data_IF_767660940291
#
_entry.id   IF_767660940291
#
_cell.length_a   1.000
_cell.length_b   1.000
_cell.length_c   1.000
_cell.angle_alpha   90.00
_cell.angle_beta   90.00
_cell.angle_gamma   90.00
#
_symmetry.space_group_name_H-M   'P 1'
#
loop_
_entity.id
_entity.type
_entity.pdbx_description
1 polymer ?
#
# COMPACT_ATOMS: atom_id res chain seq x y z
N UNK A 1 -8.21 -19.67 -3.61
CA UNK A 1 -8.34 -19.43 -2.57
C UNK A 1 -7.38 -18.07 -2.31
N UNK A 2 -7.53 -17.12 -1.66
CA UNK A 2 -6.80 -15.89 -1.76
C UNK A 2 -5.41 -16.37 -0.60
N UNK A 3 -4.44 -16.05 -1.02
CA UNK A 3 -3.56 -15.95 -0.39
C UNK A 3 -3.39 -14.87 1.10
N UNK A 4 -3.67 -15.12 2.33
CA UNK A 4 -3.78 -14.41 3.44
C UNK A 4 -5.72 -14.17 4.06
N UNK A 5 -5.83 -14.99 3.43
CA UNK A 5 -7.20 -14.91 4.35
C UNK A 5 -7.45 -16.54 4.74
N UNK A 6 -6.97 -17.33 4.39
CA UNK A 6 -7.02 -18.75 5.25
C UNK A 6 -8.20 -19.42 5.18
N UNK A 7 -8.83 -19.26 4.39
CA UNK A 7 -10.34 -19.96 3.77
C UNK A 7 -10.48 -19.06 2.78
N UNK A 8 -11.35 -20.44 2.03
CA UNK A 8 -11.84 -20.35 0.51
C UNK A 8 -13.00 -19.67 0.43
N UNK A 9 -13.16 -18.97 -0.37
CA UNK A 9 -13.88 -17.52 -0.77
C UNK A 9 -14.34 -18.00 -2.23
N UNK A 10 -15.66 -18.63 -2.15
CA UNK A 10 -16.94 -18.56 -3.47
C UNK A 10 -16.42 -17.28 -4.27
N UNK A 11 -15.97 -17.71 -5.88
CA UNK A 11 -16.21 -15.91 -6.60
C UNK A 11 -17.22 -16.79 -7.64
N UNK A 12 -18.18 -15.35 -7.93
CA UNK A 12 -18.75 -15.42 -8.13
C UNK A 12 -19.30 -14.58 -9.75
N UNK A 13 -19.70 -15.30 -10.45
CA UNK A 13 -19.54 -14.62 -11.91
C UNK A 13 -18.53 -13.95 -12.06
N UNK A 14 -17.23 -14.28 -12.46
CA UNK A 14 -15.83 -13.70 -13.26
C UNK A 14 -16.31 -13.54 -14.53
N UNK A 15 -15.89 -12.07 -15.03
CA UNK A 15 -15.97 -11.70 -16.16
C UNK A 15 -15.26 -11.22 -16.73
N UNK A 16 -14.83 -12.11 -18.26
CA UNK A 16 -14.00 -12.02 -18.71
C UNK A 16 -13.81 -10.47 -19.77
N UNK A 17 -12.45 -10.03 -20.06
CA UNK A 17 -12.56 -8.92 -20.78
C UNK A 17 -11.85 -9.16 -22.13
N UNK A 18 -12.91 -8.88 -23.04
CA UNK A 18 -12.05 -9.13 -24.69
C UNK A 18 -12.20 -8.09 -25.36
N UNK A 19 -11.11 -7.00 -25.63
CA UNK A 19 -11.57 -5.58 -26.59
C UNK A 19 -12.16 -4.66 -25.58
N UNK A 20 -13.33 -4.31 -25.67
CA UNK A 20 -14.48 -3.52 -25.08
C UNK A 20 -15.35 -4.51 -24.89
N UNK A 21 -15.13 -5.26 -24.79
CA UNK A 21 -16.60 -6.68 -24.22
C UNK A 21 -16.51 -7.15 -23.08
N UNK A 22 -17.43 -7.03 -22.44
CA UNK A 22 -17.35 -8.06 -20.86
C UNK A 22 -18.10 -9.11 -20.86
N UNK A 23 -18.09 -10.26 -20.93
CA UNK A 23 -18.29 -12.07 -21.01
C UNK A 23 -18.37 -12.75 -19.23
N UNK A 24 -19.19 -13.03 -19.02
CA UNK A 24 -18.85 -14.14 -17.75
C UNK A 24 -18.16 -15.09 -17.91
N UNK A 25 -17.66 -15.41 -17.34
CA UNK A 25 -16.50 -16.79 -17.50
C UNK A 25 -16.77 -17.73 -16.76
N UNK A 26 -16.90 -18.99 -17.37
CA UNK A 26 -16.85 -19.88 -16.28
C UNK A 26 -15.30 -20.86 -16.41
N UNK A 27 -14.44 -20.38 -17.64
CA UNK A 27 -12.84 -20.73 -16.72
C UNK A 27 -12.07 -19.62 -17.90
N UNK A 28 -10.87 -19.75 -17.06
CA UNK A 28 -9.83 -18.66 -17.40
C UNK A 28 -8.39 -19.06 -18.05
N UNK A 29 -8.02 -19.15 -18.79
CA UNK A 29 -6.42 -20.25 -18.97
C UNK A 29 -5.18 -18.82 -18.38
N UNK A 30 -4.28 -19.22 -18.49
CA UNK A 30 -3.31 -18.82 -18.41
C UNK A 30 -2.60 -17.66 -19.24
N UNK A 31 -2.95 -16.52 -18.55
CA UNK A 31 -2.47 -14.98 -19.51
C UNK A 31 -3.45 -14.19 -19.88
N UNK A 32 -4.83 -14.95 -19.44
CA UNK A 32 -6.12 -14.25 -19.80
C UNK A 32 -6.30 -13.51 -18.72
N UNK A 33 -6.55 -12.24 -18.72
CA UNK A 33 -7.43 -10.67 -17.66
C UNK A 33 -9.06 -11.41 -17.68
N UNK A 34 -8.76 -11.48 -16.07
CA UNK A 34 -10.83 -11.67 -15.47
C UNK A 34 -11.32 -10.68 -14.98
N UNK A 35 -12.07 -10.02 -15.16
CA UNK A 35 -12.69 -9.27 -13.87
C UNK A 35 -13.30 -9.80 -12.60
N UNK A 36 -13.46 -9.84 -11.35
CA UNK A 36 -13.95 -9.99 -10.65
C UNK A 36 -14.80 -9.56 -9.33
N UNK A 37 -15.98 -9.37 -9.53
CA UNK A 37 -16.24 -8.46 -8.45
C UNK A 37 -16.31 -8.80 -6.60
N UNK A 38 -15.56 -7.62 -6.79
CA UNK A 38 -15.00 -7.68 -5.31
C UNK A 38 -16.32 -7.59 -3.94
N UNK A 39 -16.37 -8.05 -3.37
CA UNK A 39 -17.80 -7.55 -1.94
C UNK A 39 -16.59 -7.01 -1.01
N UNK A 40 -15.33 -6.40 -0.85
CA UNK A 40 -15.07 -6.29 -0.14
C UNK A 40 -13.71 -7.51 0.68
N UNK A 41 -13.54 -8.79 0.59
CA UNK A 41 -12.86 -9.56 0.97
C UNK A 41 -11.59 -9.98 0.42
N UNK A 42 -11.55 -9.53 -1.03
CA UNK A 42 -10.05 -9.39 -1.30
C UNK A 42 -9.51 -8.10 -1.50
N UNK A 43 -8.15 -8.47 -1.20
CA UNK A 43 -7.25 -6.85 -1.72
C UNK A 43 -6.34 -7.20 -2.89
N UNK A 44 -6.25 -5.91 -3.28
CA UNK A 44 -5.14 -5.26 -4.22
C UNK A 44 -3.63 -6.34 -4.09
N UNK A 45 -3.04 -7.53 -4.52
CA UNK A 45 -2.36 -8.50 -4.59
C UNK A 45 -2.66 -9.93 -4.20
N UNK A 46 -3.69 -10.01 -3.62
CA UNK A 46 -3.91 -11.48 -3.22
C UNK A 46 -3.98 -12.06 -4.21
N UNK A 47 -2.90 -13.67 -4.04
CA UNK A 47 -3.53 -14.24 -4.90
C UNK A 47 -4.19 -15.16 -4.97
N UNK A 48 -5.61 -15.51 -5.89
CA UNK A 48 -6.46 -16.56 -6.34
C UNK A 48 -6.20 -17.57 -6.62
N UNK A 49 -5.98 -18.79 -6.29
CA UNK A 49 -5.94 -20.52 -6.93
C UNK A 49 -6.88 -21.30 -6.11
N UNK A 50 -6.83 -22.02 -7.06
CA UNK A 50 -7.76 -23.71 -6.44
C UNK A 50 -6.88 -24.40 -5.64
N UNK A 51 -5.57 -24.12 -5.44
CA UNK A 51 -4.68 -24.94 -4.59
C UNK A 51 -4.21 -23.75 -3.50
N UNK A 52 -4.02 -24.31 -2.25
CA UNK A 52 -3.62 -23.71 -1.18
C UNK A 52 -2.43 -23.13 -0.93
N UNK A 53 -1.39 -23.66 -2.30
CA UNK A 53 0.24 -23.75 -2.11
C UNK A 53 0.90 -22.51 -2.96
N UNK A 54 0.07 -22.15 -3.77
CA UNK A 54 0.41 -20.94 -4.81
C UNK A 54 0.60 -19.27 -4.28
N UNK A 55 1.55 -18.96 -4.15
CA UNK A 55 1.23 -17.80 -3.49
C UNK A 55 2.49 -17.53 -4.86
N UNK A 56 2.34 -16.31 -5.54
CA UNK A 56 2.93 -14.75 -6.12
C UNK A 56 3.60 -14.02 -5.33
N UNK A 57 5.11 -14.45 -4.90
CA UNK A 57 5.82 -13.30 -4.13
C UNK A 57 5.92 -12.30 -5.45
N UNK A 58 5.07 -10.76 -4.04
CA UNK A 58 5.22 -9.35 -4.88
C UNK A 58 4.77 -9.36 -5.94
N UNK A 59 3.14 -8.71 -5.91
CA UNK A 59 3.90 -7.39 -6.68
C UNK A 59 4.28 -6.16 -5.87
N UNK A 60 5.60 -5.96 -6.56
CA UNK A 60 6.70 -4.89 -6.26
C UNK A 60 6.00 -4.08 -5.17
N UNK A 61 6.35 -3.84 -4.30
CA UNK A 61 5.95 -2.71 -3.52
C UNK A 61 6.84 -1.40 -4.47
N UNK A 62 6.41 -0.96 -5.59
CA UNK A 62 6.90 -0.13 -6.12
C UNK A 62 7.60 1.22 -4.98
N UNK A 63 8.96 1.51 -5.35
CA UNK A 63 9.94 2.11 -4.27
C UNK A 63 8.83 3.61 -5.09
N UNK A 64 8.31 4.40 -3.99
CA UNK A 64 7.41 6.03 -4.70
C UNK A 64 8.81 6.60 -4.99
N UNK A 65 8.02 7.46 -6.18
CA UNK A 65 8.90 8.22 -7.01
C UNK A 65 8.89 9.72 -5.36
N UNK A 66 7.74 9.68 -4.99
CA UNK A 66 7.85 11.54 -4.39
C UNK A 66 7.21 10.75 -3.09
N UNK A 67 7.50 11.35 -2.36
CA UNK A 67 7.37 11.23 -0.22
C UNK A 67 6.76 12.72 -0.33
N UNK A 68 5.95 12.64 0.51
CA UNK A 68 5.51 14.06 1.22
C UNK A 68 4.97 13.12 3.05
N UNK A 69 5.22 14.33 3.95
CA UNK A 69 4.38 14.23 5.18
C UNK A 69 3.60 14.53 5.02
N UNK A 70 2.08 13.90 5.92
CA UNK A 70 1.21 14.32 5.80
C UNK A 70 1.08 15.41 7.26
N UNK A 71 0.31 16.34 7.17
CA UNK A 71 0.04 17.45 8.57
C UNK A 71 -1.44 17.87 8.36
N UNK A 72 -1.55 17.49 9.69
CA UNK A 72 -3.38 17.86 10.50
C UNK A 72 -3.65 19.05 10.64
N UNK A 73 -4.49 19.90 10.01
CA UNK A 73 -4.69 21.01 10.69
C UNK A 73 -5.55 21.30 12.26
N UNK A 74 -6.20 20.01 12.38
CA UNK A 74 -6.79 19.28 13.36
C UNK A 74 -6.54 18.19 13.91
N UNK A 75 -5.72 18.55 14.99
CA UNK A 75 -4.98 16.92 15.77
C UNK A 75 -5.91 16.47 16.40
N UNK A 76 -7.26 16.55 16.59
CA UNK A 76 -8.22 15.87 16.75
C UNK A 76 -8.70 14.34 15.82
N UNK A 77 -8.58 14.98 14.78
CA UNK A 77 -8.72 13.77 13.28
C UNK A 77 -7.97 12.95 13.14
N UNK A 78 -7.19 12.81 14.05
CA UNK A 78 -6.11 11.34 13.56
C UNK A 78 -6.31 10.34 13.66
N UNK A 79 -7.52 9.95 14.35
CA UNK A 79 -7.65 8.38 14.10
C UNK A 79 -8.60 8.14 12.71
N UNK A 80 -9.45 9.71 12.33
CA UNK A 80 -10.28 9.61 10.76
C UNK A 80 -8.81 9.54 9.76
N UNK A 81 -7.81 10.73 9.96
CA UNK A 81 -6.69 10.37 8.84
C UNK A 81 -6.22 9.00 8.65
N UNK A 82 -5.92 8.09 9.83
CA UNK A 82 -5.38 7.10 9.99
C UNK A 82 -6.16 5.85 9.42
N UNK A 83 -7.68 6.05 9.26
CA UNK A 83 -8.49 5.30 8.70
C UNK A 83 -8.01 5.47 7.07
N UNK A 84 -8.70 6.67 7.12
CA UNK A 84 -8.28 7.34 5.64
C UNK A 84 -7.09 6.71 5.14
N UNK A 85 -6.26 7.22 5.21
CA UNK A 85 -4.32 6.42 4.99
C UNK A 85 -4.34 5.02 4.78
N UNK A 86 -4.83 3.85 5.69
CA UNK A 86 -4.92 2.82 5.62
C UNK A 86 -5.85 2.08 4.44
N UNK A 87 -7.05 2.87 3.95
CA UNK A 87 -8.33 2.54 2.88
C UNK A 87 -7.61 2.92 1.67
N UNK A 88 -7.28 4.03 1.69
CA UNK A 88 -6.79 4.55 0.17
C UNK A 88 -5.65 3.51 0.19
N UNK A 89 -4.14 3.41 0.83
CA UNK A 89 -3.33 2.35 0.42
C UNK A 89 -3.94 1.21 0.47
N UNK A 90 -4.46 0.62 0.67
CA UNK A 90 -5.39 -0.87 0.82
C UNK A 90 -6.13 -0.79 -0.97
N UNK A 91 -6.43 0.26 -1.41
CA UNK A 91 -6.95 0.33 -2.47
C UNK A 91 -5.61 0.57 -3.97
N UNK A 92 -4.41 1.27 -3.18
CA UNK A 92 -3.11 0.52 -4.13
C UNK A 92 -3.39 2.30 -4.70
N UNK A 93 -3.87 3.67 -4.28
CA UNK A 93 -3.95 5.14 -4.46
C UNK A 93 -2.75 5.08 -3.97
N UNK A 94 -2.11 4.69 -2.88
CA UNK A 94 -1.07 5.90 -2.21
C UNK A 94 -0.12 4.53 -1.41
N UNK A 95 0.91 4.86 -0.81
CA UNK A 95 1.62 3.90 0.34
C UNK A 95 1.70 4.76 1.54
N UNK A 96 1.82 3.99 2.71
CA UNK A 96 1.50 4.80 4.27
C UNK A 96 3.27 4.63 4.50
N UNK A 97 3.46 4.76 5.16
CA UNK A 97 5.06 5.01 6.11
C UNK A 97 4.44 5.24 7.50
N UNK A 98 4.55 4.66 8.15
CA UNK A 98 4.63 5.02 9.81
C UNK A 98 6.12 4.60 10.48
N UNK A 99 6.45 6.64 10.49
CA UNK A 99 7.53 6.12 11.27
C UNK A 99 8.10 5.88 12.57
N UNK A 100 8.85 5.06 12.84
CA UNK A 100 9.37 4.52 14.36
C UNK A 100 9.80 5.54 15.08
N UNK A 101 9.92 7.14 15.19
CA UNK A 101 9.98 7.60 16.18
C UNK A 101 9.40 8.96 15.28
N UNK A 102 8.47 9.38 16.19
CA UNK A 102 7.94 10.60 15.77
C UNK A 102 6.45 10.39 15.39
N UNK A 103 5.29 11.40 15.20
CA UNK A 103 3.87 11.36 14.81
C UNK A 103 3.48 11.61 12.99
N UNK A 104 4.85 11.84 12.57
CA UNK A 104 4.24 12.90 11.26
C UNK A 104 4.67 11.39 10.17
N UNK A 105 3.46 11.07 9.60
CA UNK A 105 3.19 9.84 8.79
C UNK A 105 3.41 10.59 7.23
N UNK A 106 4.05 9.48 6.34
CA UNK A 106 4.70 9.94 5.04
C UNK A 106 4.08 8.96 4.01
N UNK A 107 3.29 9.61 3.42
CA UNK A 107 2.93 8.77 2.05
C UNK A 107 3.85 8.95 0.85
N UNK A 108 3.76 7.67 0.22
CA UNK A 108 4.46 7.65 -1.44
C UNK A 108 3.52 7.76 -2.05
N UNK A 109 4.31 8.11 -3.22
CA UNK A 109 3.21 7.83 -4.81
C UNK A 109 4.59 8.00 -5.95
N UNK A 110 3.56 7.24 -7.25
CA UNK A 110 4.44 7.49 -8.08
C UNK A 110 4.40 8.76 -9.16
N UNK A 111 2.95 9.52 -8.63
CA UNK A 111 2.87 11.01 -9.44
C UNK A 111 2.40 11.86 -8.74
N UNK A 112 2.41 13.07 -9.24
CA UNK A 112 1.42 14.37 -8.49
C UNK A 112 0.07 14.19 -8.67
N UNK A 113 -0.89 13.77 -9.49
CA UNK A 113 -2.30 13.56 -9.85
C UNK A 113 -2.53 12.28 -8.25
N UNK A 114 -1.86 11.66 -7.88
CA UNK A 114 -2.33 11.05 -6.94
C UNK A 114 -2.11 11.37 -5.69
N UNK A 115 -1.37 12.67 -5.84
CA UNK A 115 -1.68 13.53 -4.12
C UNK A 115 -2.76 14.56 -4.43
N UNK A 116 -3.21 14.83 -5.49
CA UNK A 116 -4.06 15.78 -5.71
C UNK A 116 -5.34 14.97 -5.38
N UNK A 117 -5.43 13.70 -5.54
CA UNK A 117 -6.91 12.54 -5.23
C UNK A 117 -6.99 12.34 -3.53
N UNK A 118 -5.53 12.66 -3.27
CA UNK A 118 -5.69 12.04 -2.10
C UNK A 118 -5.67 13.12 -1.11
N UNK A 119 -5.87 14.40 -1.39
CA UNK A 119 -6.11 15.63 -0.56
C UNK A 119 -7.63 15.84 -0.76
N UNK A 120 -8.14 15.67 -2.37
CA UNK A 120 -9.86 15.57 -2.41
C UNK A 120 -10.33 14.81 -1.82
N UNK A 121 -9.73 13.46 -1.70
CA UNK A 121 -10.63 12.73 -0.76
C UNK A 121 -10.78 12.38 0.90
N UNK A 122 -9.56 12.94 1.37
CA UNK A 122 -9.31 13.16 2.74
C UNK A 122 -10.67 14.32 3.39
N UNK A 123 -10.67 15.54 2.10
CA UNK A 123 -11.97 16.29 2.72
C UNK A 123 -12.57 15.41 2.34
N UNK A 124 -12.81 15.16 0.89
CA UNK A 124 -14.79 14.84 0.77
C UNK A 124 -15.27 14.00 1.18
N UNK A 125 -14.79 12.65 1.18
CA UNK A 125 -15.33 11.71 2.17
C UNK A 125 -14.89 11.19 3.60
N UNK A 126 -13.85 11.44 4.34
CA UNK A 126 -13.35 11.84 5.28
C UNK A 126 -13.57 12.77 6.34
N UNK A 127 -13.93 13.98 6.05
CA UNK A 127 -13.77 14.81 6.17
C UNK A 127 -12.27 15.92 7.09
N UNK A 128 -11.55 15.12 6.74
CA UNK A 128 -10.07 15.86 7.30
C UNK A 128 -9.64 16.84 7.02
N UNK A 129 -9.15 17.81 7.02
CA UNK A 129 -8.59 18.81 6.76
C UNK A 129 -6.61 19.01 7.26
N UNK A 130 -5.97 18.13 6.27
CA UNK A 130 -4.77 17.77 5.82
C UNK A 130 -4.02 18.69 4.70
N UNK A 131 -3.26 18.98 4.64
CA UNK A 131 -1.92 18.96 4.10
C UNK A 131 -0.57 18.24 3.40
N UNK A 132 0.29 18.73 2.64
CA UNK A 132 1.57 17.53 2.11
C UNK A 132 2.53 18.82 2.20
N UNK A 133 3.60 18.20 3.28
CA UNK A 133 5.07 18.95 2.99
C UNK A 133 5.42 18.02 2.56
N UNK A 134 7.27 18.59 2.05
CA UNK A 134 7.94 17.98 1.72
C UNK A 134 8.76 16.98 2.78
N UNK A 135 8.88 15.50 2.31
CA UNK A 135 9.50 14.91 3.59
C UNK A 135 10.67 14.71 3.16
N UNK A 136 11.80 14.51 4.48
CA UNK A 136 12.88 14.49 4.40
C UNK A 136 13.62 13.77 3.99
N UNK A 137 12.94 13.12 2.83
CA UNK A 137 13.36 11.57 2.53
C UNK A 137 12.86 11.57 0.83
N UNK A 138 14.22 11.49 0.02
CA UNK A 138 14.00 10.87 -1.38
C UNK A 138 13.40 9.54 -2.00
N UNK A 139 13.84 8.40 -0.83
CA UNK A 139 13.73 7.12 -1.63
C UNK A 139 13.20 6.11 -0.24
N UNK A 140 12.23 5.58 -0.56
CA UNK A 140 12.34 4.71 0.44
C UNK A 140 12.73 2.70 -0.09
N UNK A 141 13.23 2.20 0.72
CA UNK A 141 13.28 0.64 0.53
C UNK A 141 12.86 -0.46 1.98
N UNK A 142 12.36 -1.65 0.93
CA UNK A 142 11.97 -2.16 2.04
C UNK A 142 12.95 -2.99 2.50
N UNK A 143 12.69 -3.36 3.68
CA UNK A 143 14.30 -3.94 4.39
C UNK A 143 13.88 -5.97 4.20
N UNK A 144 14.93 -6.47 3.75
CA UNK A 144 14.43 -7.94 4.21
C UNK A 144 15.70 -8.58 4.44
N UNK A 145 15.78 -9.64 5.67
CA UNK A 145 16.49 -10.01 6.32
C UNK A 145 16.06 -10.65 7.37
N UNK A 146 16.88 -11.65 8.36
CA UNK A 146 16.49 -12.40 9.50
C UNK A 146 16.18 -11.48 10.66
N UNK A 147 15.32 -11.48 11.47
CA UNK A 147 14.74 -10.83 12.62
C UNK A 147 15.48 -10.26 13.32
N UNK A 148 16.28 -10.69 13.90
CA UNK A 148 17.83 -10.31 14.55
C UNK A 148 18.59 -9.50 14.29
N UNK A 149 18.52 -9.33 12.49
CA UNK A 149 19.36 -8.43 12.05
C UNK A 149 18.65 -7.10 11.63
N UNK A 150 17.37 -7.40 11.18
CA UNK A 150 16.24 -6.15 11.33
C UNK A 150 16.54 -5.33 12.59
N UNK A 151 16.37 -5.92 13.47
CA UNK A 151 15.96 -5.30 14.47
C UNK A 151 17.06 -4.34 15.43
N UNK A 152 18.26 -5.34 15.04
CA UNK A 152 19.67 -4.30 15.02
C UNK A 152 19.68 -3.45 14.52
N UNK A 153 19.82 -3.60 12.78
CA UNK A 153 19.64 -2.30 11.91
C UNK A 153 18.44 -1.30 12.24
N UNK A 154 17.58 -1.15 12.56
CA UNK A 154 16.09 -0.38 13.42
C UNK A 154 16.77 0.20 14.30
N UNK A 155 17.28 -0.56 15.12
CA UNK A 155 18.17 0.32 16.54
C UNK A 155 19.19 1.26 16.24
N UNK A 156 19.49 1.07 15.15
CA UNK A 156 20.78 1.90 14.58
C UNK A 156 20.31 3.16 13.72
N UNK A 157 19.08 2.74 13.33
CA UNK A 157 18.42 3.60 12.02
C UNK A 157 16.97 4.38 13.03
N UNK A 158 16.88 4.49 13.89
CA UNK A 158 15.64 4.40 14.24
C UNK A 158 14.50 5.77 13.82
N UNK A 159 15.08 6.30 13.36
CA UNK A 159 14.87 7.80 12.71
C UNK A 159 15.00 8.00 11.68
N UNK A 160 15.58 6.97 10.52
CA UNK A 160 15.04 6.97 9.44
C UNK A 160 14.70 5.62 9.17
N UNK A 161 14.11 4.89 9.87
CA UNK A 161 12.97 3.88 10.05
C UNK A 161 11.40 4.20 10.02
N UNK A 162 10.65 3.06 9.39
CA UNK A 162 9.10 3.73 9.02
C UNK A 162 8.55 1.67 9.29
N UNK A 163 7.34 1.57 9.23
CA UNK A 163 6.62 0.97 8.81
C UNK A 163 5.73 1.09 8.03
N UNK A 164 5.20 0.22 6.90
CA UNK A 164 4.37 0.03 5.84
C UNK A 164 3.14 -0.02 6.78
N UNK A 165 2.17 -0.08 5.82
CA UNK A 165 0.83 -0.42 6.60
C UNK A 165 0.39 -2.05 6.81
N UNK A 166 1.35 -3.25 6.85
CA UNK A 166 1.08 -4.55 6.96
C UNK A 166 2.45 -4.58 7.94
N UNK A 167 3.18 -3.71 8.10
CA UNK A 167 3.88 -3.69 9.71
C UNK A 167 5.63 -4.21 8.90
N UNK A 168 5.55 -4.01 7.73
CA UNK A 168 6.93 -4.25 7.18
C UNK A 168 7.73 -3.48 7.41
N UNK A 169 9.29 -3.82 7.74
CA UNK A 169 10.20 -2.51 7.91
C UNK A 169 11.18 -1.35 6.57
N UNK A 170 10.41 -0.37 6.93
CA UNK A 170 11.17 0.64 5.73
C UNK A 170 12.32 1.13 5.97
N UNK A 171 13.65 1.34 4.78
CA UNK A 171 14.70 2.26 5.03
C UNK A 171 13.73 3.44 4.58
N UNK A 172 14.18 4.42 5.22
CA UNK A 172 13.77 6.15 4.31
C UNK A 172 15.02 6.66 4.32
N UNK A 173 15.44 6.78 2.80
CA UNK A 173 16.57 7.82 2.91
C UNK A 173 16.87 8.93 2.06
N UNK A 174 17.44 9.39 2.40
CA UNK A 174 17.69 11.37 2.43
C UNK A 174 17.85 11.34 0.45
N UNK A 175 18.84 10.69 0.46
CA UNK A 175 19.83 10.41 -1.32
C UNK A 175 19.21 8.45 -1.30
N UNK A 176 19.92 8.49 -2.77
CA UNK A 176 19.78 7.25 -3.00
C UNK A 176 20.99 6.65 -3.24
N UNK A 177 22.50 7.82 -2.47
CA UNK A 177 23.47 7.13 -2.16
C UNK A 177 23.75 6.62 -0.73
N UNK A 178 22.48 6.89 0.14
CA UNK A 178 22.89 6.47 1.67
C UNK A 178 21.89 4.84 1.19
N UNK A 179 21.62 4.53 0.20
CA UNK A 179 21.19 2.99 0.34
C UNK A 179 22.23 2.37 -0.84
N UNK A 180 23.50 2.21 -1.07
CA UNK A 180 24.67 1.59 -1.33
C UNK A 180 25.49 1.02 -0.49
#
# INVERSE_FOLDING_TARGET
TPSGLGKPVAIHSPILFFAQDREIADSAEPGDIIGIPNHGTLRVGDTLSERNDVRFTGLPNFAPEILRRVVLRDPTKTKQLRKALDDLSEEGVIQVFYPEIGSNWIIGVVGQLQLDVLISRLEAEYKVDAFLEAAPYDTARWLIGAESALAQFISFNGGNTAKDRDGHPVFMARSSWDVS
#
